data_IF_354185446982
#
_entry.id   IF_354185446982
#
_cell.length_a   1.000
_cell.length_b   1.000
_cell.length_c   1.000
_cell.angle_alpha   90.00
_cell.angle_beta   90.00
_cell.angle_gamma   90.00
#
_symmetry.space_group_name_H-M   'P 1'
#
loop_
_entity.id
_entity.type
_entity.pdbx_description
1 polymer ?
#
# COMPACT_ATOMS: atom_id res chain seq x y z
N UNK A 1 -2.05 13.89 -21.82
CA UNK A 1 -1.82 12.29 -21.54
C UNK A 1 -2.75 11.72 -20.09
N UNK A 2 -3.65 10.78 -20.40
CA UNK A 2 -4.81 10.84 -19.60
C UNK A 2 -4.32 10.09 -18.44
N UNK A 3 -5.00 10.30 -17.09
CA UNK A 3 -4.41 9.68 -15.79
C UNK A 3 -4.98 8.33 -15.79
N UNK A 4 -4.82 7.26 -16.54
CA UNK A 4 -4.99 6.17 -16.48
C UNK A 4 -3.71 5.32 -16.71
N UNK A 5 -3.68 3.82 -15.46
CA UNK A 5 -3.20 3.03 -15.96
C UNK A 5 -3.26 1.97 -17.53
N UNK A 6 -2.17 2.20 -17.80
CA UNK A 6 -2.47 1.30 -19.50
C UNK A 6 -3.17 -0.27 -19.18
N UNK A 7 -3.48 -0.66 -20.53
CA UNK A 7 -4.47 -2.20 -20.48
C UNK A 7 -3.60 -3.35 -20.21
N UNK A 8 -3.56 -4.07 -19.15
CA UNK A 8 -2.16 -4.98 -19.14
C UNK A 8 -2.74 -6.46 -19.93
N UNK A 9 -3.55 -6.49 -20.75
CA UNK A 9 -4.42 -7.77 -21.11
C UNK A 9 -4.42 -8.62 -20.28
N UNK A 10 -4.07 -10.50 -20.61
CA UNK A 10 -4.26 -11.82 -20.06
C UNK A 10 -3.05 -11.58 -18.54
N UNK A 11 -2.00 -9.97 -18.62
CA UNK A 11 -1.15 -10.28 -17.58
C UNK A 11 -1.90 -9.60 -15.99
N UNK A 12 -2.93 -9.33 -16.31
CA UNK A 12 -4.08 -8.96 -15.34
C UNK A 12 -5.26 -9.77 -14.83
N UNK A 13 -5.76 -10.16 -13.98
CA UNK A 13 -6.40 -11.43 -13.66
C UNK A 13 -6.92 -11.14 -12.33
N UNK A 14 -7.75 -11.78 -11.73
CA UNK A 14 -8.42 -11.81 -10.39
C UNK A 14 -8.03 -13.15 -10.17
N UNK A 15 -7.55 -13.20 -9.16
CA UNK A 15 -6.96 -14.12 -8.04
C UNK A 15 -8.18 -14.43 -7.22
N UNK A 16 -8.66 -15.82 -7.14
CA UNK A 16 -9.61 -16.21 -5.83
C UNK A 16 -8.81 -17.38 -5.05
N UNK A 17 -9.29 -17.36 -3.92
CA UNK A 17 -8.45 -18.13 -2.72
C UNK A 17 -9.69 -19.10 -2.08
N UNK A 18 -9.71 -20.24 -2.19
CA UNK A 18 -10.40 -21.30 -1.57
C UNK A 18 -10.74 -20.86 -0.40
N UNK A 19 -12.14 -20.73 0.31
CA UNK A 19 -12.79 -20.01 1.62
C UNK A 19 -12.99 -18.87 1.42
N UNK A 20 -12.68 -18.08 0.60
CA UNK A 20 -12.55 -16.40 0.63
C UNK A 20 -14.08 -15.85 -0.40
N UNK A 21 -14.52 -17.09 -1.26
CA UNK A 21 -15.59 -16.52 -2.34
C UNK A 21 -16.52 -15.74 -1.31
N UNK A 22 -16.98 -14.50 -2.29
CA UNK A 22 -16.67 -13.59 -3.68
C UNK A 22 -15.72 -13.38 -3.49
N UNK A 23 -14.80 -12.67 -2.37
CA UNK A 23 -12.99 -11.74 -2.82
C UNK A 23 -12.84 -12.29 -3.49
N UNK A 24 -11.82 -11.46 -3.98
CA UNK A 24 -10.71 -11.89 -4.63
C UNK A 24 -9.24 -11.01 -5.22
N UNK A 25 -8.45 -11.41 -5.30
CA UNK A 25 -7.21 -10.11 -5.27
C UNK A 25 -7.15 -9.56 -6.92
N UNK A 26 -6.41 -8.50 -7.20
CA UNK A 26 -5.92 -8.42 -8.29
C UNK A 26 -4.93 -8.67 -8.85
N UNK A 27 -4.28 -9.46 -10.07
CA UNK A 27 -3.15 -9.66 -10.03
C UNK A 27 -2.33 -8.89 -11.30
N UNK A 28 -1.36 -8.70 -11.13
CA UNK A 28 -0.62 -7.78 -12.75
C UNK A 28 0.57 -8.31 -12.74
N UNK A 29 1.07 -9.06 -13.81
CA UNK A 29 2.67 -9.76 -14.21
C UNK A 29 3.69 -8.37 -14.88
N UNK A 30 4.54 -8.32 -14.25
CA UNK A 30 5.11 -7.03 -15.04
C UNK A 30 5.39 -7.52 -16.75
N UNK A 31 5.84 -6.46 -17.16
CA UNK A 31 6.15 -6.30 -18.48
C UNK A 31 7.05 -7.58 -19.17
N UNK A 32 8.37 -8.07 -18.68
CA UNK A 32 9.23 -8.32 -18.55
C UNK A 32 9.03 -9.79 -17.99
N UNK A 33 7.61 -10.38 -17.78
CA UNK A 33 7.31 -11.98 -16.87
C UNK A 33 7.80 -12.63 -17.81
N UNK A 34 8.64 -13.77 -16.76
CA UNK A 34 8.56 -15.31 -17.83
C UNK A 34 8.40 -16.27 -16.61
N UNK A 35 8.15 -17.30 -16.90
CA UNK A 35 7.74 -18.54 -15.96
C UNK A 35 8.81 -18.72 -15.42
N UNK A 36 8.78 -19.45 -14.26
CA UNK A 36 10.31 -19.95 -13.34
C UNK A 36 11.49 -19.15 -13.14
N UNK A 37 11.18 -17.74 -13.59
CA UNK A 37 12.00 -16.30 -13.06
C UNK A 37 11.47 -16.15 -11.69
N UNK A 38 12.26 -15.54 -10.65
CA UNK A 38 11.95 -15.47 -9.64
C UNK A 38 11.51 -13.12 -10.32
N UNK A 39 10.22 -12.48 -8.75
CA UNK A 39 10.43 -11.56 -8.66
C UNK A 39 9.96 -10.65 -7.52
N UNK A 40 10.60 -9.73 -7.23
CA UNK A 40 9.87 -9.15 -6.19
C UNK A 40 7.97 -8.85 -6.00
N UNK A 41 7.45 -8.65 -4.83
CA UNK A 41 6.27 -8.42 -5.08
C UNK A 41 6.07 -7.55 -4.17
N UNK A 42 4.93 -6.25 -5.00
CA UNK A 42 4.44 -5.79 -4.13
C UNK A 42 2.90 -5.64 -4.21
N UNK A 43 2.55 -5.78 -3.08
CA UNK A 43 1.23 -5.99 -2.57
C UNK A 43 0.49 -4.52 -2.54
N UNK A 44 -0.81 -4.52 -2.28
CA UNK A 44 -1.31 -3.48 -2.52
C UNK A 44 -2.78 -3.21 -1.99
N UNK A 45 -3.01 -2.32 -0.43
CA UNK A 45 -4.54 -1.97 0.10
C UNK A 45 -5.18 -0.84 -0.51
N UNK A 46 -6.14 -0.92 -0.92
CA UNK A 46 -6.76 0.79 -1.52
C UNK A 46 -7.27 1.19 -0.38
N UNK A 47 -7.42 2.55 -1.14
CA UNK A 47 -8.66 3.46 -0.20
C UNK A 47 -9.93 3.29 -0.06
N UNK A 48 -10.68 3.98 0.29
CA UNK A 48 -12.02 4.16 0.96
C UNK A 48 -12.78 4.29 -0.36
N UNK A 49 -13.73 3.75 -0.64
CA UNK A 49 -14.81 4.47 -1.42
C UNK A 49 -14.73 5.81 -1.56
N UNK A 50 -14.56 7.12 -2.25
CA UNK A 50 -14.77 8.18 -1.88
C UNK A 50 -15.10 8.84 -3.51
N UNK A 51 -15.95 9.43 -3.71
CA UNK A 51 -16.44 9.51 -5.22
C UNK A 51 -15.99 11.20 -5.39
N UNK A 52 -16.11 11.88 -4.53
CA UNK A 52 -14.95 13.31 -4.51
C UNK A 52 -14.22 13.01 -4.83
N UNK A 53 -12.99 12.40 -4.59
CA UNK A 53 -11.47 12.28 -4.97
C UNK A 53 -11.42 10.97 -6.40
N UNK A 54 -12.38 10.55 -6.96
CA UNK A 54 -12.72 9.56 -8.02
C UNK A 54 -12.14 8.17 -7.36
N UNK A 55 -11.94 8.16 -6.00
CA UNK A 55 -11.98 6.79 -5.41
C UNK A 55 -13.08 5.69 -5.75
N UNK A 56 -12.93 4.66 -6.56
CA UNK A 56 -13.75 3.66 -5.94
C UNK A 56 -14.07 2.74 -5.04
N UNK A 57 -12.73 2.52 -4.06
CA UNK A 57 -12.62 1.60 -3.38
C UNK A 57 -12.41 0.59 -4.09
N UNK A 58 -12.69 0.16 -5.30
CA UNK A 58 -12.27 -1.22 -6.14
C UNK A 58 -10.81 -1.84 -5.87
N UNK A 59 -10.70 -3.17 -6.11
CA UNK A 59 -9.53 -3.47 -6.05
C UNK A 59 -9.00 -3.56 -7.68
N UNK A 60 -9.37 -3.74 -8.54
CA UNK A 60 -9.56 -3.48 -10.25
C UNK A 60 -9.15 -2.16 -10.56
N UNK A 61 -8.98 -1.20 -9.79
CA UNK A 61 -9.16 0.33 -10.29
C UNK A 61 -8.27 0.81 -9.46
N UNK A 62 -7.40 0.26 -8.99
CA UNK A 62 -6.10 0.31 -8.07
C UNK A 62 -5.06 1.33 -8.90
N UNK A 63 -4.23 1.55 -8.77
CA UNK A 63 -2.93 2.23 -9.21
C UNK A 63 -1.74 2.71 -8.78
N UNK A 64 -1.57 2.39 -7.67
CA UNK A 64 -0.65 3.00 -6.60
C UNK A 64 0.78 2.45 -7.03
N UNK A 65 0.53 0.86 -7.06
CA UNK A 65 1.41 -0.43 -7.36
C UNK A 65 2.38 -0.41 -8.70
N UNK A 66 1.34 0.02 -9.73
CA UNK A 66 1.77 0.68 -10.47
C UNK A 66 2.61 1.84 -10.79
N UNK A 67 2.27 3.00 -10.45
CA UNK A 67 2.58 3.62 -10.39
C UNK A 67 4.21 3.44 -9.81
N UNK A 68 4.57 3.17 -8.47
CA UNK A 68 5.67 2.62 -7.96
C UNK A 68 6.43 1.97 -8.71
N UNK A 69 6.32 0.70 -9.63
CA UNK A 69 7.15 0.05 -9.85
C UNK A 69 7.13 0.38 -11.89
N UNK A 70 6.13 0.85 -12.30
CA UNK A 70 6.00 1.28 -13.70
C UNK A 70 5.86 0.31 -14.49
N UNK A 71 5.00 -1.22 -13.95
CA UNK A 71 5.18 -1.93 -13.97
C UNK A 71 5.87 -3.10 -14.53
N UNK A 72 7.19 -2.95 -14.47
CA UNK A 72 8.51 -3.64 -14.41
C UNK A 72 9.19 -4.22 -13.27
N UNK A 73 9.74 -5.52 -13.02
CA UNK A 73 10.62 -6.03 -12.37
C UNK A 73 9.42 -6.37 -11.12
N UNK A 74 8.19 -6.15 -10.74
CA UNK A 74 7.57 -6.79 -9.73
C UNK A 74 6.52 -7.34 -10.40
N UNK A 75 5.72 -8.53 -9.28
CA UNK A 75 4.61 -8.80 -9.43
C UNK A 75 3.54 -7.64 -8.66
N UNK A 76 2.90 -7.04 -8.74
CA UNK A 76 1.79 -6.30 -8.50
C UNK A 76 0.53 -7.04 -8.21
N UNK A 77 0.15 -7.08 -7.05
CA UNK A 77 -1.15 -7.40 -5.79
C UNK A 77 -1.93 -6.71 -5.45
N UNK A 78 -3.08 -6.45 -5.95
CA UNK A 78 -4.14 -5.59 -4.72
C UNK A 78 -5.08 -6.37 -4.10
N UNK A 79 -4.76 -6.49 -2.80
CA UNK A 79 -5.53 -7.59 -1.77
C UNK A 79 -6.90 -6.82 -1.59
N UNK A 80 -8.01 -7.84 -1.43
CA UNK A 80 -9.18 -7.00 -0.66
C UNK A 80 -8.94 -6.84 0.49
N UNK A 81 -10.14 -6.20 0.88
CA UNK A 81 -10.85 -6.09 2.15
C UNK A 81 -12.06 -6.80 2.17
N UNK A 82 -12.15 -7.94 2.94
CA UNK A 82 -12.97 -9.36 2.87
C UNK A 82 -13.95 -9.45 3.60
N UNK A 83 -15.13 -9.56 3.12
CA UNK A 83 -16.20 -9.19 3.49
C UNK A 83 -17.17 -10.70 3.09
N UNK A 84 -18.31 -11.00 3.89
CA UNK A 84 -19.50 -11.41 3.43
C UNK A 84 -19.94 -11.73 1.91
N UNK A 85 -19.39 -10.23 1.69
CA UNK A 85 -20.84 -9.74 0.25
C UNK A 85 -19.60 -9.47 -0.77
N UNK A 86 -18.04 -9.86 -0.51
CA UNK A 86 -17.30 -9.47 -1.21
C UNK A 86 -15.99 -8.53 -0.96
N UNK A 87 -15.43 -8.09 -1.84
CA UNK A 87 -14.74 -7.04 -1.49
C UNK A 87 -15.44 -5.88 -1.09
N UNK A 88 -15.14 -5.53 0.58
CA UNK A 88 -15.14 -4.72 0.75
C UNK A 88 -14.74 -2.87 0.63
N UNK A 89 -15.42 -2.00 0.24
CA UNK A 89 -15.02 -0.73 -0.49
C UNK A 89 -14.49 0.55 0.29
N UNK A 90 -15.22 0.10 1.76
CA UNK A 90 -15.10 1.54 3.24
C UNK A 90 -14.72 0.58 4.19
N UNK A 91 -13.56 0.99 4.95
CA UNK A 91 -13.19 0.60 5.92
C UNK A 91 -12.36 -0.89 5.91
N UNK A 92 -12.52 -2.09 6.20
CA UNK A 92 -11.88 -3.20 6.75
C UNK A 92 -13.10 -4.14 6.47
N UNK A 93 -13.54 -4.34 6.66
CA UNK A 93 -14.55 -5.59 6.64
C UNK A 93 -14.13 -6.85 7.45
N UNK A 94 -14.05 -7.73 7.36
CA UNK A 94 -13.64 -9.00 8.31
C UNK A 94 -11.80 -8.95 8.45
N UNK A 95 -11.84 -8.03 9.29
CA UNK A 95 -10.34 -7.71 9.75
C UNK A 95 -9.25 -9.08 9.82
N UNK A 96 -9.69 -10.28 10.45
CA UNK A 96 -9.11 -11.45 10.35
C UNK A 96 -9.01 -12.50 9.22
N UNK A 97 -10.40 -12.54 8.19
CA UNK A 97 -10.29 -12.92 7.43
C UNK A 97 -9.37 -12.21 6.39
N UNK A 98 -9.41 -10.61 6.13
CA UNK A 98 -8.46 -9.89 5.57
C UNK A 98 -7.07 -9.93 5.78
N UNK A 99 -6.45 -10.41 6.86
CA UNK A 99 -5.60 -11.09 7.62
C UNK A 99 -4.87 -12.26 6.82
N UNK A 100 -5.29 -13.20 7.11
CA UNK A 100 -5.82 -14.66 6.39
C UNK A 100 -5.21 -14.48 4.75
N UNK A 101 -6.11 -14.18 4.85
CA UNK A 101 -6.32 -14.09 2.61
C UNK A 101 -5.27 -13.48 2.21
N UNK A 102 -4.87 -12.01 3.21
CA UNK A 102 -2.80 -11.53 2.49
C UNK A 102 -1.98 -13.13 2.60
N UNK A 103 -1.85 -13.54 3.73
CA UNK A 103 -0.92 -14.64 3.91
C UNK A 103 -1.00 -16.13 2.97
N UNK A 104 -2.41 -16.57 2.96
CA UNK A 104 -2.90 -16.99 1.34
C UNK A 104 -2.16 -16.52 0.33
N UNK A 105 -2.30 -15.33 0.08
CA UNK A 105 -2.24 -14.38 -1.42
C UNK A 105 -0.52 -14.65 -1.62
N UNK A 106 -0.06 -14.41 -0.61
CA UNK A 106 1.49 -14.34 -0.64
C UNK A 106 2.38 -15.94 -1.18
N UNK A 107 1.70 -17.11 -0.43
CA UNK A 107 2.02 -17.97 -0.35
C UNK A 107 1.55 -18.98 -2.02
N UNK A 108 0.05 -18.16 -2.67
CA UNK A 108 -0.02 -18.26 -4.03
C UNK A 108 0.90 -17.52 -4.93
N UNK A 109 0.88 -16.53 -4.76
CA UNK A 109 1.73 -15.77 -5.59
C UNK A 109 2.99 -15.92 -5.48
N UNK A 110 4.16 -16.82 -4.45
CA UNK A 110 5.32 -17.20 -4.50
C UNK A 110 6.07 -18.44 -5.37
N UNK A 111 4.45 -19.42 -5.29
CA UNK A 111 4.41 -20.86 -5.42
C UNK A 111 4.34 -21.04 -6.58
N UNK A 112 3.32 -19.84 -7.37
CA UNK A 112 2.59 -20.08 -8.62
C UNK A 112 3.44 -19.42 -9.81
N UNK A 113 3.89 -17.93 -9.15
CA UNK A 113 4.01 -16.61 -10.41
C UNK A 113 5.81 -16.56 -10.13
N UNK A 114 6.03 -17.28 -9.28
CA UNK A 114 7.27 -16.74 -8.93
C UNK A 114 7.82 -15.55 -7.72
N UNK A 115 6.69 -14.86 -7.31
CA UNK A 115 7.12 -14.27 -6.36
C UNK A 115 8.43 -15.00 -5.34
N UNK A 116 8.81 -13.82 -5.03
CA UNK A 116 10.73 -13.36 -4.17
C UNK A 116 10.29 -13.62 -2.65
N UNK A 117 9.99 -14.62 -1.99
CA UNK A 117 9.73 -14.67 -0.46
C UNK A 117 10.38 -13.63 0.14
N UNK A 118 11.44 -13.63 -0.43
CA UNK A 118 12.63 -12.65 0.58
C UNK A 118 12.59 -10.81 0.24
N UNK A 119 11.67 -10.74 -1.04
CA UNK A 119 11.56 -9.44 -1.43
C UNK A 119 9.51 -9.48 -1.50
N UNK A 120 9.03 -8.71 -0.51
CA UNK A 120 7.61 -8.82 -0.46
C UNK A 120 7.94 -7.75 0.03
N UNK A 121 6.81 -6.91 -0.60
CA UNK A 121 6.45 -4.76 0.07
C UNK A 121 4.99 -4.96 -0.14
N UNK A 122 4.43 -4.12 0.85
CA UNK A 122 3.42 -3.29 1.47
C UNK A 122 2.99 -2.23 1.29
N UNK A 123 2.22 -2.09 0.57
CA UNK A 123 2.03 -0.82 0.39
C UNK A 123 0.04 0.05 0.72
N UNK A 124 0.11 1.04 0.60
CA UNK A 124 -1.60 1.45 0.57
C UNK A 124 -1.34 3.24 0.78
N UNK A 125 -2.66 3.36 0.13
CA UNK A 125 -3.44 4.50 -0.57
C UNK A 125 -4.13 5.46 0.59
N UNK A 126 -4.46 5.97 1.35
CA UNK A 126 -5.66 6.65 2.14
C UNK A 126 -5.87 5.71 3.14
N UNK A 127 -7.17 4.91 3.55
CA UNK A 127 -7.32 3.71 3.98
C UNK A 127 -6.06 2.83 3.77
N UNK A 128 -6.02 2.30 2.80
CA UNK A 128 -4.90 1.62 1.93
C UNK A 128 -3.80 1.89 3.22
N UNK A 129 -3.08 3.24 3.20
CA UNK A 129 -2.29 3.42 3.90
C UNK A 129 -2.13 3.07 5.43
N UNK A 130 -3.35 2.99 6.14
CA UNK A 130 -3.54 2.78 7.47
C UNK A 130 -3.84 1.35 7.44
N UNK A 131 -4.07 0.75 6.41
CA UNK A 131 -4.25 -1.08 6.29
C UNK A 131 -2.28 -1.74 6.39
N UNK A 132 -2.02 -0.60 6.07
CA UNK A 132 -0.44 -1.42 6.18
C UNK A 132 0.16 -1.58 7.18
N UNK A 133 -0.52 -0.62 8.45
CA UNK A 133 0.00 -1.29 9.80
C UNK A 133 -0.90 -2.22 10.43
N UNK A 134 -2.40 -1.76 10.58
CA UNK A 134 -3.70 -2.17 10.89
C UNK A 134 -3.52 -3.44 10.41
N UNK A 135 -3.64 -3.90 9.00
CA UNK A 135 -3.70 -4.88 8.68
C UNK A 135 -2.47 -5.62 8.86
N UNK A 136 -1.49 -5.33 7.59
CA UNK A 136 -0.14 -5.67 7.76
C UNK A 136 0.97 -6.03 8.62
N UNK A 137 0.50 -5.46 10.20
CA UNK A 137 1.74 -5.70 11.14
C UNK A 137 0.37 -6.22 12.36
N UNK A 138 -0.08 -6.58 12.28
CA UNK A 138 -1.38 -7.15 13.23
C UNK A 138 -0.89 -8.06 14.29
N UNK A 139 0.10 -9.15 13.30
CA UNK A 139 0.41 -10.17 14.20
C UNK A 139 1.66 -10.28 13.64
N UNK A 140 2.74 -11.12 14.70
CA UNK A 140 4.18 -11.37 13.95
C UNK A 140 3.98 -12.20 12.56
N UNK A 141 3.21 -13.02 12.64
CA UNK A 141 3.03 -13.58 11.03
C UNK A 141 2.87 -13.06 10.05
N UNK A 142 1.90 -12.36 10.01
CA UNK A 142 1.59 -11.42 8.39
C UNK A 142 3.27 -10.47 8.65
N UNK A 143 3.24 -9.81 9.96
CA UNK A 143 4.44 -9.20 9.91
C UNK A 143 5.51 -9.40 9.20
N UNK A 144 5.76 -10.92 9.44
CA UNK A 144 7.07 -11.22 8.94
C UNK A 144 7.36 -11.59 7.81
N UNK A 145 6.21 -11.27 6.84
CA UNK A 145 6.32 -11.40 5.35
C UNK A 145 6.72 -10.26 4.71
N UNK A 146 6.83 -9.18 5.37
CA UNK A 146 7.00 -7.83 4.28
C UNK A 146 8.39 -7.20 5.10
N UNK A 147 9.66 -7.32 3.53
CA UNK A 147 10.43 -6.30 4.11
C UNK A 147 10.82 -5.02 3.82
N UNK A 148 9.93 -4.24 3.45
CA UNK A 148 9.30 -2.93 3.24
C UNK A 148 8.09 -2.60 2.79
N UNK A 149 7.46 -1.25 3.69
CA UNK A 149 5.98 -1.06 4.14
C UNK A 149 6.41 0.60 3.07
N UNK A 150 5.32 0.92 2.09
CA UNK A 150 4.77 2.21 2.23
C UNK A 150 3.84 2.52 2.26
N UNK A 151 3.35 3.94 2.84
CA UNK A 151 2.26 4.67 3.27
C UNK A 151 2.29 5.50 2.36
N UNK A 152 1.10 6.20 1.50
CA UNK A 152 0.78 7.05 1.15
C UNK A 152 -0.70 8.04 1.58
N UNK A 153 -0.44 9.27 1.75
CA UNK A 153 -1.39 10.09 2.41
C UNK A 153 -2.67 9.50 3.93
N UNK A 154 -1.97 8.80 4.40
CA UNK A 154 -2.07 9.11 6.00
C UNK A 154 -1.11 7.81 6.91
N UNK A 155 -1.57 7.59 7.80
CA UNK A 155 -0.67 6.49 8.56
C UNK A 155 -1.17 6.14 9.96
N UNK A 156 -0.96 5.04 10.63
CA UNK A 156 -2.06 4.33 11.58
C UNK A 156 -1.94 4.41 12.86
N UNK A 157 -2.85 5.26 13.65
CA UNK A 157 -2.68 5.44 15.00
C UNK A 157 -2.53 7.33 14.84
N UNK A 158 -2.33 8.04 13.64
CA UNK A 158 -2.56 9.18 13.74
C UNK A 158 -3.58 10.07 13.92
N UNK A 159 -4.62 9.87 13.54
CA UNK A 159 -6.19 10.95 13.96
C UNK A 159 -7.14 9.81 14.11
N UNK A 160 -8.11 10.51 14.42
CA UNK A 160 -10.06 9.88 14.56
C UNK A 160 -10.06 9.88 12.80
N UNK A 161 -10.99 8.66 12.33
CA UNK A 161 -12.04 8.93 11.48
C UNK A 161 -13.34 8.82 11.44
N UNK A 162 -13.99 9.62 10.61
CA UNK A 162 -15.41 9.55 10.83
C UNK A 162 -15.73 7.59 10.30
N UNK A 163 -16.47 7.26 11.79
CA UNK A 163 -17.00 5.71 11.48
C UNK A 163 -15.38 4.86 12.18
N UNK A 164 -14.53 5.49 12.16
CA UNK A 164 -13.48 4.57 12.92
C UNK A 164 -11.97 5.20 13.60
N UNK A 165 -11.39 4.47 14.88
CA UNK A 165 -10.29 5.06 15.30
C UNK A 165 -10.50 5.47 16.76
N UNK A 166 -12.27 5.41 17.06
CA UNK A 166 -12.65 6.32 18.18
C UNK A 166 -12.57 5.45 19.28
N UNK A 167 -12.32 5.57 20.44
CA UNK A 167 -11.57 6.67 20.79
C UNK A 167 -9.71 6.46 20.32
N UNK A 168 -9.59 8.02 20.13
CA UNK A 168 -7.73 8.16 19.57
C UNK A 168 -7.23 7.73 20.38
N UNK A 169 -7.45 7.90 22.24
CA UNK A 169 -6.14 7.57 23.01
C UNK A 169 -6.43 5.54 22.87
N UNK A 170 -7.12 4.69 22.49
CA UNK A 170 -7.15 3.54 22.71
C UNK A 170 -6.52 2.94 21.06
N UNK A 171 -7.04 3.59 20.01
CA UNK A 171 -6.50 3.02 19.01
C UNK A 171 -5.35 3.76 18.98
N UNK A 172 -4.18 4.88 18.96
CA UNK A 172 -2.87 4.77 19.42
C UNK A 172 -2.58 3.90 19.67
N UNK A 173 -3.05 3.53 21.19
CA UNK A 173 -2.29 2.13 22.13
C UNK A 173 -1.88 1.17 21.24
N UNK A 174 -3.22 0.27 20.64
CA UNK A 174 -3.09 -0.39 19.79
C UNK A 174 -2.45 -0.35 18.37
N UNK A 175 -1.93 1.36 17.81
CA UNK A 175 -1.10 1.11 17.05
C UNK A 175 0.15 1.21 17.54
N UNK A 176 0.45 1.26 18.26
CA UNK A 176 1.82 1.56 19.13
C UNK A 176 2.41 -0.17 18.96
N UNK A 177 1.78 -1.07 19.42
CA UNK A 177 2.00 -2.07 19.47
C UNK A 177 2.32 -3.30 18.36
N UNK A 178 1.71 -2.80 17.07
CA UNK A 178 1.98 -2.93 15.77
C UNK A 178 3.09 -2.09 15.22
N UNK A 179 3.63 -1.05 15.40
CA UNK A 179 4.26 -0.27 14.91
C UNK A 179 5.88 -0.81 15.40
N UNK A 180 5.56 -1.92 17.04
CA UNK A 180 6.69 -2.42 17.38
C UNK A 180 7.62 -3.27 16.37
N UNK A 181 6.38 -3.75 15.51
CA UNK A 181 7.16 -5.01 14.14
C UNK A 181 7.74 -4.36 12.89
N UNK A 182 7.82 -2.99 13.07
CA UNK A 182 8.42 -2.71 12.01
C UNK A 182 9.89 -1.90 11.86
N UNK A 183 10.78 -3.23 13.23
CA UNK A 183 11.74 -3.05 13.84
C UNK A 183 13.05 -3.06 12.92
N UNK A 184 12.94 -4.08 11.97
CA UNK A 184 14.02 -4.55 10.92
C UNK A 184 13.37 -3.95 9.62
N UNK A 185 12.63 -3.21 9.13
CA UNK A 185 12.00 -3.27 7.83
C UNK A 185 12.29 -1.34 6.95
N UNK A 186 12.54 -1.45 6.18
CA UNK A 186 12.56 -0.52 5.39
C UNK A 186 10.80 0.02 5.38
N UNK A 187 10.47 1.25 5.69
CA UNK A 187 10.13 2.24 5.45
C UNK A 187 9.79 3.52 5.16
N UNK A 188 8.92 3.77 3.75
CA UNK A 188 8.73 4.92 3.31
C UNK A 188 7.12 5.92 3.63
N UNK A 189 7.01 6.67 3.93
CA UNK A 189 5.94 7.52 4.45
C UNK A 189 5.80 8.55 3.45
N UNK A 190 4.97 8.61 2.56
CA UNK A 190 4.75 9.63 1.27
C UNK A 190 3.88 10.58 1.97
N UNK A 191 3.41 11.72 2.26
CA UNK A 191 2.14 12.93 2.73
C UNK A 191 2.15 13.78 1.83
N UNK A 192 0.83 14.12 1.69
CA UNK A 192 0.49 15.63 0.98
C UNK A 192 -0.13 16.11 1.65
N UNK A 193 -0.07 17.91 2.25
CA UNK A 193 1.36 17.93 1.55
C UNK A 193 2.94 17.79 2.28
N UNK A 194 2.36 17.45 3.45
CA UNK A 194 4.11 17.12 4.10
C UNK A 194 3.56 16.40 5.00
N UNK A 195 4.79 15.31 6.18
CA UNK A 195 4.75 14.71 6.91
C UNK A 195 4.81 15.03 8.22
N UNK A 196 4.79 16.20 8.44
CA UNK A 196 4.99 16.75 9.74
C UNK A 196 4.22 16.31 10.86
N UNK A 197 2.68 16.09 10.52
CA UNK A 197 2.50 15.24 11.53
C UNK A 197 2.37 13.78 12.01
N UNK A 198 2.90 13.18 11.13
CA UNK A 198 3.04 11.73 11.13
C UNK A 198 4.70 11.75 11.78
N UNK A 199 6.00 12.47 11.50
CA UNK A 199 6.36 12.81 12.46
C UNK A 199 6.57 13.25 14.10
N UNK A 200 5.46 13.91 13.83
CA UNK A 200 5.48 14.26 15.91
C UNK A 200 4.45 13.38 16.24
N UNK A 201 3.82 12.19 15.37
CA UNK A 201 3.61 11.65 16.42
C UNK A 201 3.96 10.15 16.18
N UNK A 202 5.25 10.16 15.56
CA UNK A 202 6.34 8.98 15.73
C UNK A 202 7.36 9.23 16.38
N UNK A 203 7.95 10.50 16.82
CA UNK A 203 8.77 10.95 17.62
C UNK A 203 8.14 11.37 19.25
N UNK A 204 6.66 11.13 18.90
CA UNK A 204 6.17 11.03 20.34
C UNK A 204 6.22 9.66 20.82
N UNK A 205 6.37 8.93 19.93
CA UNK A 205 6.41 7.46 20.35
C UNK A 205 7.85 6.81 20.75
N UNK A 206 8.42 7.13 20.10
CA UNK A 206 9.95 6.71 19.48
C UNK A 206 10.93 7.35 20.58
N UNK A 207 10.61 7.84 21.36
CA UNK A 207 12.08 8.31 22.31
C UNK A 207 12.41 7.04 23.08
N UNK A 208 12.30 6.00 22.86
CA UNK A 208 13.18 4.35 23.16
C UNK A 208 13.05 3.81 22.17
N UNK A 209 12.73 4.12 20.40
CA UNK A 209 12.39 3.34 19.70
C UNK A 209 13.84 3.62 18.73
N UNK A 210 14.99 3.09 18.43
CA UNK A 210 15.96 2.67 17.27
C UNK A 210 15.70 2.79 15.56
N UNK A 211 14.25 2.10 15.62
CA UNK A 211 13.77 2.11 14.24
C UNK A 211 13.60 3.06 13.86
N UNK A 212 13.04 4.08 14.24
CA UNK A 212 13.39 5.40 12.89
C UNK A 212 14.11 5.70 11.94
N UNK A 213 15.61 5.02 12.17
CA UNK A 213 16.67 5.04 11.43
C UNK A 213 15.88 4.17 10.21
N UNK A 214 15.41 3.16 9.95
CA UNK A 214 14.97 2.56 8.75
C UNK A 214 13.96 3.23 8.27
N UNK A 215 13.01 4.52 8.73
CA UNK A 215 12.00 5.25 7.94
C UNK A 215 12.71 6.73 7.20
N UNK A 216 11.80 6.29 5.63
CA UNK A 216 12.11 7.46 5.07
C UNK A 216 10.88 8.55 5.11
N UNK A 217 10.98 9.60 4.77
CA UNK A 217 9.89 10.99 4.79
C UNK A 217 9.92 11.49 3.43
N UNK A 218 8.83 11.18 2.92
CA UNK A 218 8.78 12.28 1.61
C UNK A 218 7.67 13.08 1.63
N UNK A 219 7.79 14.84 1.67
CA UNK A 219 6.73 15.21 1.96
C UNK A 219 6.22 15.66 -0.09
N UNK A 220 4.87 15.91 -0.24
CA UNK A 220 4.64 15.86 -1.29
C UNK A 220 3.72 17.44 -1.66
N UNK A 221 4.12 18.25 -1.91
CA UNK A 221 4.07 19.94 -2.21
C UNK A 221 2.99 19.70 -3.23
N UNK A 222 1.70 19.96 -3.04
CA UNK A 222 0.63 19.85 -4.11
C UNK A 222 0.97 20.35 -5.44
N UNK A 223 1.62 21.88 -4.37
CA UNK A 223 1.59 22.88 -6.10
C UNK A 223 2.69 22.50 -6.96
N UNK A 224 3.63 22.13 -6.22
CA UNK A 224 4.97 21.31 -7.64
C UNK A 224 4.23 20.33 -8.27
N UNK A 225 2.94 19.39 -7.69
CA UNK A 225 2.63 18.57 -8.79
C UNK A 225 1.51 19.20 -9.50
N UNK A 226 0.70 19.97 -9.79
CA UNK A 226 0.34 20.24 -10.53
C UNK A 226 0.49 21.10 -11.16
N UNK A 227 1.07 20.96 -12.47
CA UNK A 227 1.31 21.40 -13.87
C UNK A 227 0.49 21.02 -14.74
N UNK A 228 -0.88 20.54 -14.19
CA UNK A 228 -2.03 20.06 -15.10
C UNK A 228 -2.99 20.86 -16.31
N UNK A 229 -3.14 20.95 -16.99
CA UNK A 229 -3.93 21.81 -17.81
C UNK A 229 -5.48 22.37 -16.77
N UNK A 230 -5.03 23.77 -16.69
CA UNK A 230 -6.75 23.68 -15.64
C UNK A 230 -8.16 23.24 -16.05
N UNK A 231 -8.39 22.58 -17.14
CA UNK A 231 -9.33 21.99 -17.43
C UNK A 231 -9.54 20.80 -17.05
N UNK A 232 -8.21 20.06 -16.53
CA UNK A 232 -8.81 18.99 -15.55
C UNK A 232 -8.39 19.22 -14.07
N UNK A 233 -9.98 18.74 -13.44
CA UNK A 233 -9.86 18.56 -11.84
C UNK A 233 -9.10 17.43 -11.12
N UNK A 234 -8.08 17.50 -10.98
CA UNK A 234 -7.40 16.44 -9.70
C UNK A 234 -7.66 16.54 -8.15
N UNK A 235 -8.29 16.02 -7.35
CA UNK A 235 -8.57 16.01 -6.29
C UNK A 235 -6.96 16.08 -5.39
N UNK A 236 -6.87 17.08 -4.07
CA UNK A 236 -5.58 17.33 -3.55
C UNK A 236 -5.36 15.63 -2.92
N UNK A 237 -5.64 14.91 -2.34
CA UNK A 237 -6.10 13.51 -1.77
C UNK A 237 -5.86 12.49 -3.23
N UNK A 238 -4.90 12.40 -3.65
CA UNK A 238 -4.89 11.44 -4.48
C UNK A 238 -3.51 11.14 -4.78
N UNK A 239 -3.40 9.21 -5.47
CA UNK A 239 -1.93 8.64 -5.54
C UNK A 239 -1.62 8.64 -7.08
N UNK A 240 -2.59 9.56 -7.79
CA UNK A 240 -2.31 9.31 -9.27
C UNK A 240 -1.16 10.15 -9.97
N UNK A 241 -0.42 11.38 -9.22
CA UNK A 241 0.65 11.44 -9.19
C UNK A 241 1.81 11.08 -9.49
N UNK A 242 2.00 9.59 -8.78
CA UNK A 242 2.93 8.17 -9.14
C UNK A 242 2.53 7.78 -10.65
N UNK A 243 1.70 8.00 -11.34
CA UNK A 243 1.56 7.87 -13.22
C UNK A 243 2.32 8.65 -13.91
N UNK A 244 2.74 9.90 -13.11
CA UNK A 244 3.57 11.05 -14.22
C UNK A 244 4.98 10.76 -13.89
N UNK A 245 5.85 10.83 -15.15
CA UNK A 245 7.09 11.50 -14.71
C UNK A 245 7.46 12.47 -13.51
N UNK A 246 7.94 12.57 -12.82
CA UNK A 246 8.58 13.42 -12.09
C UNK A 246 9.73 13.56 -10.91
N UNK A 247 9.93 14.91 -10.32
CA UNK A 247 11.13 14.08 -9.11
C UNK A 247 10.15 13.15 -7.81
N UNK A 248 8.89 13.31 -7.73
CA UNK A 248 8.81 11.97 -6.19
C UNK A 248 8.58 10.84 -6.89
N UNK A 249 7.65 10.98 -8.12
CA UNK A 249 7.94 9.83 -8.64
C UNK A 249 8.65 8.88 -9.02
N UNK A 250 9.84 9.26 -9.27
CA UNK A 250 11.45 8.99 -9.38
C UNK A 250 12.03 8.66 -8.67
N UNK A 251 11.78 9.43 -7.23
CA UNK A 251 12.32 9.07 -5.78
C UNK A 251 11.78 7.63 -5.56
N UNK A 252 10.39 7.90 -5.23
CA UNK A 252 9.56 6.56 -4.60
C UNK A 252 10.42 5.23 -5.19
N UNK A 253 10.32 5.28 -6.78
CA UNK A 253 11.02 4.19 -7.88
C UNK A 253 12.28 3.78 -7.49
N UNK A 254 12.59 4.89 -7.06
CA UNK A 254 14.38 4.70 -6.78
C UNK A 254 14.44 3.67 -5.53
N UNK A 255 13.57 4.58 -4.69
CA UNK A 255 13.67 4.20 -3.22
C UNK A 255 13.12 2.42 -3.10
N UNK A 256 12.09 2.32 -3.85
CA UNK A 256 11.62 0.58 -3.63
C UNK A 256 12.78 -0.03 -4.05
N UNK A 257 13.48 0.41 -5.41
CA UNK A 257 14.57 -0.71 -6.23
C UNK A 257 16.11 -0.72 -5.15
N UNK A 258 16.18 0.81 -4.16
CA UNK A 258 17.44 0.03 -3.09
C UNK A 258 16.52 -0.32 -1.95
N UNK A 259 15.39 -0.70 -1.75
CA UNK A 259 14.89 -1.64 -0.75
C UNK A 259 15.26 -3.10 -1.14
N UNK A 260 14.91 -3.57 -2.69
CA UNK A 260 15.06 -4.86 -2.91
C UNK A 260 16.66 -5.23 -2.61
N UNK A 261 17.35 -4.10 -2.80
CA UNK A 261 18.30 -4.69 -2.97
C UNK A 261 20.04 -4.37 -1.42
N UNK A 262 18.80 -3.93 -0.42
CA UNK A 262 19.26 -3.96 1.09
C UNK A 262 19.30 -5.28 1.71
N UNK A 263 20.25 -5.44 2.23
CA UNK A 263 20.54 -6.83 3.10
C UNK A 263 20.13 -6.62 4.56
#
# INVERSE_FOLDING_TARGET
MGLSIPTFGERRFRLYLAGFEPCYAVVTLPEDYQSGKKYSVLFEYTGNYFPQSGSSGEVEDASLGYGITGGKNFIWVVLPFVSEQGNERTWWGEREATIRFAIDAVTEICSRFGGDPDNLFLCGFSRGAIAVNYIGLANDEIASLWKGLLTFDHYDGVREWDGWGSPLCKYRREARERLKRTAAKQVLIVQQPDTREIQDYLGKIGKSLDFLKHFTFLDVPMEKLFQIPNDIFVHPHTDKWLLFDNEFSTFVRNWILRAVNAQ
#
